data_IF_241190806589
#
_entry.id   IF_241190806589
#
_cell.length_a   1.000
_cell.length_b   1.000
_cell.length_c   1.000
_cell.angle_alpha   90.00
_cell.angle_beta   90.00
_cell.angle_gamma   90.00
#
_symmetry.space_group_name_H-M   'P 1'
#
loop_
_entity.id
_entity.type
_entity.pdbx_description
1 polymer ?
#
# COMPACT_ATOMS: atom_id res chain seq x y z
N UNK A 1 -6.83 -25.92 13.90
CA UNK A 1 -7.26 -24.66 13.98
C UNK A 1 -6.08 -24.36 12.73
N UNK A 2 -6.80 -23.09 11.86
CA UNK A 2 -5.37 -22.66 10.46
C UNK A 2 -5.15 -21.05 10.48
N UNK A 3 -3.91 -20.73 10.28
CA UNK A 3 -3.22 -19.86 9.77
C UNK A 3 -3.19 -19.73 8.75
N UNK A 4 -3.03 -18.43 8.32
CA UNK A 4 -2.63 -17.60 7.17
C UNK A 4 -1.40 -17.58 6.78
N UNK A 5 -0.88 -17.48 5.22
CA UNK A 5 0.49 -17.31 5.63
C UNK A 5 1.31 -15.29 6.15
N UNK A 6 0.16 -14.55 5.65
CA UNK A 6 -0.30 -13.24 6.48
C UNK A 6 0.05 -13.18 7.53
N UNK A 7 -0.53 -13.83 8.54
CA UNK A 7 -1.05 -13.86 9.60
C UNK A 7 0.51 -14.70 10.30
N UNK A 8 1.10 -15.34 9.92
CA UNK A 8 2.39 -16.02 10.38
C UNK A 8 3.53 -14.86 10.17
N UNK A 9 3.71 -14.03 9.30
CA UNK A 9 4.19 -12.89 8.96
C UNK A 9 4.06 -11.91 9.98
N UNK A 10 3.07 -11.45 10.85
CA UNK A 10 2.63 -11.03 11.54
C UNK A 10 3.08 -11.34 13.13
N UNK A 11 3.21 -12.65 13.09
CA UNK A 11 3.93 -13.40 14.82
C UNK A 11 4.90 -12.42 14.93
N UNK A 12 5.09 -12.30 16.38
CA UNK A 12 6.75 -11.59 16.79
C UNK A 12 7.67 -12.58 17.13
N UNK A 13 8.91 -12.69 16.33
CA UNK A 13 9.97 -14.01 16.42
C UNK A 13 9.73 -14.08 18.03
N UNK A 14 10.10 -15.86 18.43
CA UNK A 14 10.59 -15.72 19.76
C UNK A 14 8.53 -16.42 20.12
N UNK A 15 7.70 -16.54 19.75
CA UNK A 15 6.65 -16.40 19.80
C UNK A 15 5.93 -17.41 19.80
N UNK A 16 6.42 -18.58 18.55
CA UNK A 16 5.99 -19.21 17.74
C UNK A 16 7.14 -20.43 17.48
N UNK A 17 7.24 -21.64 17.29
CA UNK A 17 8.05 -22.45 16.94
C UNK A 17 7.76 -23.16 15.25
N UNK A 18 8.11 -23.24 14.09
CA UNK A 18 7.81 -23.70 12.85
C UNK A 18 7.92 -24.98 12.69
N UNK A 19 7.01 -26.23 12.67
CA UNK A 19 7.42 -27.81 12.57
C UNK A 19 7.31 -28.22 11.37
N UNK A 20 8.12 -28.26 10.10
CA UNK A 20 7.79 -29.20 9.12
C UNK A 20 8.02 -30.56 9.12
N UNK A 21 7.11 -31.00 8.54
CA UNK A 21 6.53 -32.38 8.58
C UNK A 21 6.84 -33.68 7.42
N UNK A 22 7.49 -32.76 6.58
CA UNK A 22 7.93 -33.35 5.41
C UNK A 22 9.34 -33.80 5.55
N UNK A 23 9.02 -35.09 4.14
CA UNK A 23 10.29 -36.15 4.05
C UNK A 23 11.86 -35.15 3.73
N UNK A 24 12.96 -35.50 4.66
CA UNK A 24 14.37 -35.00 4.81
C UNK A 24 14.48 -34.72 2.99
N UNK A 25 14.21 -35.16 2.09
CA UNK A 25 14.13 -35.02 0.90
C UNK A 25 13.96 -33.66 0.15
N UNK A 26 12.30 -33.62 0.60
CA UNK A 26 11.80 -32.21 0.27
C UNK A 26 12.41 -31.72 1.14
N UNK A 27 12.72 -31.19 2.94
CA UNK A 27 13.18 -30.03 3.14
C UNK A 27 14.85 -29.74 2.49
N UNK A 28 15.45 -30.85 1.72
CA UNK A 28 16.76 -30.57 1.28
C UNK A 28 16.28 -29.38 0.18
N UNK A 29 15.00 -29.66 -0.71
CA UNK A 29 15.22 -28.65 -1.89
C UNK A 29 14.35 -27.63 -1.31
N UNK A 30 14.29 -27.24 0.36
CA UNK A 30 14.12 -26.28 0.50
C UNK A 30 12.86 -26.25 1.78
N UNK A 31 12.82 -25.30 2.88
CA UNK A 31 12.34 -25.14 3.87
C UNK A 31 12.05 -23.71 4.83
N UNK A 32 10.77 -23.63 5.16
CA UNK A 32 10.56 -22.17 5.76
C UNK A 32 11.67 -21.92 7.13
N UNK A 33 12.50 -20.65 6.60
CA UNK A 33 13.86 -20.39 7.44
C UNK A 33 13.36 -20.53 9.13
N UNK A 34 14.06 -21.00 9.74
CA UNK A 34 13.85 -21.52 11.07
C UNK A 34 13.13 -22.28 11.22
N UNK A 35 12.31 -23.39 10.31
CA UNK A 35 11.82 -24.39 10.44
C UNK A 35 12.51 -25.58 11.05
N UNK A 36 12.01 -26.61 12.47
CA UNK A 36 12.27 -27.56 12.52
C UNK A 36 11.67 -28.69 11.73
N UNK A 37 12.56 -29.67 11.69
CA UNK A 37 12.05 -30.93 11.15
C UNK A 37 11.54 -32.02 11.46
N UNK A 38 10.32 -32.19 11.89
CA UNK A 38 9.66 -33.46 12.78
C UNK A 38 9.03 -33.96 11.99
N UNK A 39 9.41 -35.29 11.29
CA UNK A 39 8.02 -36.24 10.98
C UNK A 39 6.82 -36.42 11.80
N UNK A 40 6.06 -36.38 10.83
CA UNK A 40 4.51 -36.86 11.67
C UNK A 40 4.69 -38.14 12.72
N UNK A 41 4.88 -39.11 12.87
CA UNK A 41 4.84 -40.03 13.25
C UNK A 41 5.60 -39.66 14.67
N UNK A 42 7.11 -39.08 14.54
CA UNK A 42 7.67 -38.60 15.51
C UNK A 42 7.13 -37.24 16.64
N UNK A 43 6.27 -36.65 15.78
CA UNK A 43 5.36 -35.25 15.82
C UNK A 43 4.63 -35.40 16.93
N UNK A 44 3.87 -36.66 16.91
CA UNK A 44 2.46 -37.55 17.53
C UNK A 44 3.19 -37.97 18.44
N UNK A 45 4.20 -38.78 18.54
CA UNK A 45 4.69 -40.06 19.51
C UNK A 45 5.50 -38.79 20.46
N UNK A 46 6.19 -38.26 20.07
CA UNK A 46 7.22 -37.02 21.51
C UNK A 46 6.79 -35.95 20.36
N UNK A 47 5.97 -35.25 20.72
CA UNK A 47 5.72 -33.69 20.82
C UNK A 47 6.57 -32.63 21.63
N UNK A 48 7.50 -31.74 20.97
CA UNK A 48 8.43 -30.92 21.31
C UNK A 48 7.68 -30.92 23.03
N UNK A 49 8.37 -29.95 23.64
CA UNK A 49 8.17 -29.13 25.07
C UNK A 49 6.94 -28.20 24.89
N UNK A 50 5.76 -28.11 25.37
CA UNK A 50 5.30 -27.22 25.80
C UNK A 50 5.54 -25.89 26.35
N UNK A 51 6.79 -25.15 25.73
CA UNK A 51 6.27 -24.13 26.50
C UNK A 51 5.47 -22.74 26.38
N UNK A 52 4.46 -22.92 25.47
CA UNK A 52 3.32 -22.13 25.51
C UNK A 52 3.59 -21.11 24.81
N UNK A 53 4.53 -21.27 23.68
CA UNK A 53 4.72 -20.67 22.29
C UNK A 53 3.62 -21.58 21.21
N UNK A 54 3.08 -20.70 20.43
CA UNK A 54 2.52 -21.26 19.12
C UNK A 54 3.10 -22.35 18.42
N UNK A 55 2.58 -23.32 18.23
CA UNK A 55 3.43 -24.34 17.30
C UNK A 55 2.74 -24.29 15.43
N UNK A 56 3.16 -23.85 14.67
CA UNK A 56 2.78 -23.64 12.99
C UNK A 56 3.31 -25.02 12.53
N UNK A 57 2.14 -25.49 11.90
CA UNK A 57 2.73 -27.40 11.75
C UNK A 57 2.70 -27.22 10.06
N UNK A 58 3.37 -27.60 9.64
CA UNK A 58 3.65 -27.23 7.89
C UNK A 58 3.71 -28.73 7.16
N UNK A 59 2.91 -28.79 6.28
CA UNK A 59 2.90 -30.04 5.21
C UNK A 59 3.67 -29.87 3.94
N UNK A 60 3.24 -30.40 2.86
CA UNK A 60 3.63 -30.11 1.53
C UNK A 60 2.33 -29.02 0.82
N UNK A 61 1.35 -29.57 1.62
CA UNK A 61 -0.22 -28.67 0.56
C UNK A 61 -0.90 -28.35 2.06
N UNK A 62 -0.76 -28.54 3.56
CA UNK A 62 -1.25 -27.92 4.28
C UNK A 62 -2.58 -28.71 4.49
N UNK A 63 -2.93 -30.44 3.98
CA UNK A 63 -3.88 -30.83 4.20
C UNK A 63 -3.69 -31.51 5.51
N UNK A 64 -2.46 -32.72 5.27
CA UNK A 64 -2.21 -33.32 6.87
C UNK A 64 -2.11 -32.27 8.30
N UNK A 65 -1.29 -31.49 7.80
CA UNK A 65 -0.92 -30.73 9.03
C UNK A 65 -2.31 -30.35 9.69
N UNK A 66 -3.81 -30.18 8.96
CA UNK A 66 -4.28 -29.92 9.78
C UNK A 66 -4.87 -30.75 10.63
N UNK A 67 -5.08 -32.33 10.89
CA UNK A 67 -5.28 -33.35 11.46
C UNK A 67 -3.92 -33.27 12.42
N UNK A 68 -3.19 -33.10 12.29
CA UNK A 68 -1.99 -32.90 13.08
C UNK A 68 -1.93 -31.93 14.72
N UNK A 69 -2.44 -30.88 13.89
CA UNK A 69 -2.62 -29.55 14.90
C UNK A 69 -3.72 -29.86 15.71
N UNK A 70 -4.88 -30.97 15.21
CA UNK A 70 -6.12 -30.74 15.38
C UNK A 70 -5.85 -31.70 17.32
N UNK A 71 -5.00 -32.30 16.77
CA UNK A 71 -4.58 -33.06 17.93
C UNK A 71 -4.00 -33.09 18.95
N UNK A 72 -3.11 -32.51 18.63
CA UNK A 72 -2.35 -31.15 19.23
C UNK A 72 -2.59 -30.72 20.22
N UNK A 73 -3.21 -29.66 19.40
CA UNK A 73 -4.64 -29.34 20.68
C UNK A 73 -5.38 -29.99 21.80
N UNK A 74 -5.25 -31.17 21.10
CA UNK A 74 -6.38 -32.16 22.44
C UNK A 74 -5.33 -32.35 23.21
N UNK A 75 -4.36 -32.24 23.02
CA UNK A 75 -2.96 -32.75 23.99
C UNK A 75 -2.37 -31.47 24.88
N UNK A 76 -3.63 -29.82 24.36
CA UNK A 76 -3.07 -28.89 24.93
C UNK A 76 -2.08 -27.97 24.51
N UNK A 77 -1.43 -28.45 23.55
CA UNK A 77 -0.88 -27.26 22.54
C UNK A 77 -1.60 -25.93 22.32
N UNK A 78 -1.06 -25.24 21.67
CA UNK A 78 -1.57 -24.15 21.00
C UNK A 78 -0.95 -24.45 19.26
N UNK A 79 -2.00 -25.11 18.96
CA UNK A 79 -1.22 -25.40 17.69
C UNK A 79 -2.06 -25.11 16.56
N UNK A 80 -0.74 -25.00 15.74
CA UNK A 80 -1.97 -23.99 13.78
C UNK A 80 -1.25 -24.73 12.98
N UNK A 81 -2.59 -25.03 11.58
CA UNK A 81 -1.81 -25.78 10.15
C UNK A 81 -1.76 -24.32 9.20
N UNK A 82 -0.66 -24.28 8.62
CA UNK A 82 -0.21 -23.55 7.59
C UNK A 82 -1.27 -23.55 6.41
N UNK A 83 -2.05 -22.45 6.35
CA UNK A 83 -3.36 -22.77 4.93
C UNK A 83 -1.76 -22.93 3.68
N UNK A 84 -2.46 -23.52 2.75
CA UNK A 84 -1.59 -24.05 1.90
C UNK A 84 0.10 -24.89 2.08
N UNK A 85 0.36 -25.05 3.05
CA UNK A 85 1.51 -25.84 3.88
C UNK A 85 2.61 -25.16 2.94
N UNK A 86 3.86 -25.46 2.83
CA UNK A 86 4.97 -25.33 2.24
C UNK A 86 4.90 -24.99 0.80
N UNK A 87 4.00 -25.19 0.33
CA UNK A 87 3.70 -25.18 -1.11
C UNK A 87 3.39 -23.65 -1.58
N UNK A 88 2.26 -23.56 -0.50
CA UNK A 88 1.49 -22.30 -0.41
C UNK A 88 2.67 -21.18 -0.20
N UNK A 89 2.99 -21.37 0.87
CA UNK A 89 4.50 -19.97 1.44
C UNK A 89 5.78 -20.33 0.60
N UNK A 90 6.30 -20.98 -0.15
CA UNK A 90 7.04 -20.81 -1.62
C UNK A 90 6.17 -20.07 -2.09
N UNK A 91 4.71 -20.05 -3.02
CA UNK A 91 4.24 -19.35 -4.00
C UNK A 91 4.31 -17.62 -3.55
N UNK A 92 4.11 -17.92 -1.98
CA UNK A 92 4.01 -16.31 -1.16
C UNK A 92 5.25 -16.02 -1.68
N UNK A 93 6.50 -16.53 -1.15
CA UNK A 93 7.45 -16.03 -1.34
C UNK A 93 7.92 -15.51 -3.31
N UNK A 94 7.86 -16.11 -4.11
CA UNK A 94 8.55 -16.10 -5.53
C UNK A 94 7.28 -14.65 -5.83
N UNK A 95 6.16 -14.47 -5.38
CA UNK A 95 5.23 -13.29 -5.79
C UNK A 95 6.03 -11.55 -5.30
N UNK A 96 6.24 -11.96 -3.39
CA UNK A 96 7.15 -11.21 -3.03
C UNK A 96 8.24 -10.87 -3.68
N UNK A 97 9.41 -12.03 -4.11
CA UNK A 97 10.59 -11.39 -5.54
C UNK A 97 10.15 -10.53 -6.22
N UNK A 98 9.18 -11.08 -7.03
CA UNK A 98 8.72 -11.06 -8.15
C UNK A 98 7.67 -9.29 -7.97
N UNK A 99 7.57 -8.65 -7.05
CA UNK A 99 7.03 -7.75 -6.71
C UNK A 99 8.05 -6.71 -6.50
N UNK A 100 8.86 -7.15 -5.79
CA UNK A 100 10.61 -6.87 -5.44
C UNK A 100 11.43 -6.34 -6.45
N UNK A 101 11.19 -7.08 -7.56
CA UNK A 101 12.11 -7.05 -9.14
C UNK A 101 11.32 -5.86 -10.24
N UNK A 102 10.01 -5.92 -9.81
CA UNK A 102 9.12 -4.89 -10.32
C UNK A 102 9.32 -3.81 -10.38
N UNK A 103 9.40 -3.22 -8.76
CA UNK A 103 9.32 -2.53 -7.99
C UNK A 103 10.63 -1.51 -8.25
N UNK A 104 11.88 -2.19 -8.08
CA UNK A 104 13.35 -1.59 -8.34
C UNK A 104 13.43 -1.35 -9.58
N UNK A 105 12.61 -1.89 -10.94
CA UNK A 105 12.53 -2.24 -12.50
C UNK A 105 11.90 -0.46 -12.22
N UNK A 106 10.92 -0.20 -11.54
CA UNK A 106 10.28 0.65 -11.73
C UNK A 106 10.89 1.81 -11.48
N UNK A 107 11.50 1.66 -10.68
CA UNK A 107 12.34 2.99 -9.79
C UNK A 107 13.57 3.10 -10.60
N UNK A 108 14.15 2.37 -11.26
CA UNK A 108 14.99 2.51 -12.17
C UNK A 108 14.81 3.16 -13.47
N UNK A 109 13.42 2.78 -14.27
CA UNK A 109 13.04 3.65 -15.27
C UNK A 109 12.73 5.29 -14.76
N UNK A 110 12.32 5.00 -13.89
CA UNK A 110 11.85 6.79 -13.14
C UNK A 110 12.94 7.30 -12.99
N UNK A 111 14.45 7.09 -12.69
CA UNK A 111 15.61 7.78 -12.25
C UNK A 111 16.90 7.66 -13.58
N UNK A 112 16.46 6.76 -14.21
CA UNK A 112 17.19 6.26 -15.65
C UNK A 112 16.42 6.95 -16.83
N UNK A 113 15.67 6.05 -17.50
CA UNK A 113 15.12 6.02 -18.68
C UNK A 113 13.74 7.69 -18.73
N UNK A 114 13.38 7.70 -17.60
CA UNK A 114 12.58 8.88 -17.65
C UNK A 114 13.22 9.97 -16.32
N UNK A 115 14.56 10.13 -16.73
CA UNK A 115 14.79 10.91 -15.73
C UNK A 115 14.26 12.54 -16.11
N UNK A 116 14.52 12.78 -17.25
CA UNK A 116 14.58 14.03 -18.07
C UNK A 116 13.11 14.42 -18.35
N UNK A 117 11.87 13.67 -18.27
CA UNK A 117 10.79 14.11 -18.80
C UNK A 117 9.79 13.47 -17.41
N UNK A 118 10.00 13.18 -16.35
CA UNK A 118 9.27 12.56 -14.66
C UNK A 118 10.45 13.31 -13.77
N UNK A 119 11.49 12.49 -13.72
CA UNK A 119 12.00 12.68 -12.60
C UNK A 119 12.39 13.73 -12.31
N UNK A 120 13.35 14.89 -12.84
CA UNK A 120 13.76 16.66 -13.29
C UNK A 120 13.11 17.64 -13.16
N UNK A 121 11.15 16.99 -13.79
CA UNK A 121 10.34 17.97 -13.64
C UNK A 121 9.48 17.88 -12.73
N UNK A 122 9.56 16.52 -11.91
CA UNK A 122 8.88 16.90 -10.88
C UNK A 122 9.81 17.08 -9.14
N UNK A 123 11.10 17.57 -9.23
CA UNK A 123 12.02 17.66 -8.60
C UNK A 123 11.99 19.08 -8.64
N UNK A 124 11.74 19.73 -9.83
CA UNK A 124 11.71 21.01 -10.25
C UNK A 124 10.75 21.91 -9.90
N UNK A 125 9.30 21.02 -10.03
CA UNK A 125 8.23 21.33 -9.10
C UNK A 125 8.50 21.66 -8.12
N UNK A 126 8.86 20.81 -6.60
CA UNK A 126 8.82 20.23 -5.30
C UNK A 126 9.69 21.65 -4.53
N UNK A 127 11.28 21.83 -5.74
CA UNK A 127 11.94 22.95 -5.47
C UNK A 127 11.20 24.79 -5.40
N UNK A 128 10.98 24.63 -6.80
CA UNK A 128 10.70 25.76 -7.55
C UNK A 128 9.37 26.17 -6.71
N UNK A 129 8.12 25.65 -6.28
CA UNK A 129 7.13 26.27 -5.05
C UNK A 129 7.15 25.58 -4.02
N UNK A 130 8.59 25.18 -3.35
CA UNK A 130 8.66 25.09 -2.05
C UNK A 130 7.78 24.17 -1.49
N UNK A 131 7.26 23.13 -2.44
CA UNK A 131 6.47 22.13 -1.92
C UNK A 131 6.61 21.09 -0.77
N UNK A 132 7.90 20.64 -0.25
CA UNK A 132 8.21 20.04 0.84
C UNK A 132 9.12 20.59 1.65
N UNK A 133 8.82 20.58 2.98
CA UNK A 133 9.72 21.45 3.73
C UNK A 133 10.20 20.33 4.89
N UNK A 134 11.53 20.83 5.60
CA UNK A 134 11.67 19.76 6.50
C UNK A 134 10.86 19.88 7.67
N UNK A 135 10.64 18.82 8.26
CA UNK A 135 9.80 18.48 9.45
C UNK A 135 7.76 18.21 8.71
N UNK A 136 8.02 18.10 7.07
CA UNK A 136 6.52 18.17 6.89
C UNK A 136 6.07 16.86 6.88
N UNK A 137 4.91 17.06 7.12
CA UNK A 137 4.24 15.42 7.21
C UNK A 137 3.07 15.51 6.21
N UNK A 138 3.24 14.59 4.81
CA UNK A 138 2.60 14.83 3.70
C UNK A 138 2.25 13.59 3.38
N UNK A 139 0.39 13.60 3.33
CA UNK A 139 -0.51 12.72 3.20
C UNK A 139 -0.95 12.86 1.51
N UNK A 140 0.08 11.46 1.05
CA UNK A 140 -0.03 11.37 -0.72
C UNK A 140 -1.78 10.41 -0.84
N UNK A 141 -2.44 11.19 -1.68
CA UNK A 141 -3.65 11.07 -2.17
C UNK A 141 -3.70 9.71 -2.96
N UNK A 142 -4.30 8.67 -2.85
CA UNK A 142 -3.96 7.64 -4.09
C UNK A 142 -5.81 7.30 -4.22
N UNK A 143 -5.74 7.77 -5.69
CA UNK A 143 -7.34 7.16 -6.14
C UNK A 143 -6.82 6.12 -6.71
N UNK A 144 -6.14 5.36 -7.14
CA UNK A 144 -5.67 4.00 -7.72
C UNK A 144 -5.44 4.32 -9.28
N UNK A 145 -5.46 5.18 -9.84
CA UNK A 145 -5.45 5.76 -11.49
C UNK A 145 -3.33 5.92 -11.73
N UNK A 146 -3.14 6.32 -12.76
CA UNK A 146 -1.59 5.98 -12.75
C UNK A 146 -0.62 7.16 -12.23
N UNK A 147 -1.35 8.38 -12.54
CA UNK A 147 -0.93 9.56 -11.80
C UNK A 147 -0.84 9.08 -10.78
N UNK A 148 -1.75 9.14 -9.97
CA UNK A 148 -1.66 8.65 -8.46
C UNK A 148 -0.83 7.88 -7.64
N UNK A 149 -0.70 6.53 -8.17
CA UNK A 149 0.87 5.58 -8.53
C UNK A 149 1.82 6.32 -8.43
N UNK A 150 2.10 7.01 -10.02
CA UNK A 150 3.35 7.56 -9.91
C UNK A 150 3.96 8.45 -8.79
N UNK A 151 2.73 9.31 -9.02
CA UNK A 151 3.15 10.47 -7.47
C UNK A 151 3.40 9.83 -5.66
N UNK A 152 2.47 8.70 -5.80
CA UNK A 152 3.32 8.10 -4.64
C UNK A 152 4.81 7.68 -4.45
N UNK A 153 4.89 6.81 -5.69
CA UNK A 153 6.09 6.47 -6.10
C UNK A 153 7.34 7.41 -6.49
N UNK A 154 6.83 8.49 -6.58
CA UNK A 154 7.83 9.99 -6.88
C UNK A 154 8.10 10.43 -5.55
N UNK A 155 6.94 10.83 -4.44
CA UNK A 155 7.21 11.23 -3.25
C UNK A 155 8.37 9.98 -2.28
N UNK A 156 8.34 8.61 -2.65
CA UNK A 156 9.30 7.66 -1.85
C UNK A 156 10.17 7.98 -2.04
N UNK A 157 10.32 8.25 -3.48
CA UNK A 157 11.75 8.37 -4.19
C UNK A 157 12.25 9.86 -3.53
N UNK A 158 12.18 11.02 -3.21
CA UNK A 158 11.77 12.17 -3.10
C UNK A 158 12.10 11.86 -1.33
N UNK A 159 11.65 11.22 -0.86
CA UNK A 159 11.93 11.15 0.65
C UNK A 159 13.03 10.50 0.72
N UNK A 160 13.25 9.64 -0.09
CA UNK A 160 14.95 8.28 0.38
C UNK A 160 16.14 9.05 -0.57
N UNK A 161 15.92 10.02 -1.53
CA UNK A 161 17.00 10.49 -2.34
C UNK A 161 17.35 12.39 -2.13
N UNK A 162 16.27 12.41 -1.14
CA UNK A 162 16.19 13.87 -1.45
C UNK A 162 17.07 14.55 -0.38
N UNK A 163 17.41 16.34 -0.32
CA UNK A 163 18.20 16.62 0.74
C UNK A 163 17.17 17.24 1.78
N UNK A 164 15.91 17.00 2.00
CA UNK A 164 15.20 17.33 3.16
C UNK A 164 14.02 16.01 3.65
N UNK A 165 14.24 15.86 5.27
CA UNK A 165 13.62 15.26 6.05
C UNK A 165 12.36 15.31 5.91
N UNK A 166 11.34 14.58 5.49
CA UNK A 166 9.81 14.81 5.90
C UNK A 166 9.07 13.27 5.83
N UNK A 167 8.43 13.49 5.91
CA UNK A 167 7.69 12.00 6.68
C UNK A 167 6.18 12.16 5.32
N UNK A 168 5.61 10.32 5.27
CA UNK A 168 4.52 10.20 3.76
C UNK A 168 3.81 9.29 4.54
N UNK A 169 2.46 9.91 4.65
CA UNK A 169 1.84 8.70 4.98
C UNK A 169 0.19 8.75 3.20
N UNK A 170 0.13 7.23 2.92
CA UNK A 170 -0.74 7.17 1.49
C UNK A 170 -1.62 6.63 2.37
N UNK A 171 -2.70 7.73 1.41
CA UNK A 171 -3.90 7.65 2.11
C UNK A 171 -4.73 7.41 0.64
N UNK A 172 -5.70 6.17 0.98
CA UNK A 172 -6.77 5.85 -0.23
C UNK A 172 -8.29 5.42 0.47
N UNK A 173 -8.57 6.76 -0.42
CA UNK A 173 -10.44 6.79 0.46
C UNK A 173 -11.01 5.96 -0.74
N UNK A 174 -11.63 5.00 -0.08
CA UNK A 174 -13.11 4.48 -0.58
C UNK A 174 -14.04 5.18 -0.54
N UNK A 175 -14.80 5.09 -1.35
CA UNK A 175 -16.35 5.75 -1.53
C UNK A 175 -17.00 4.77 -1.72
N UNK A 176 -17.04 3.93 -1.18
CA UNK A 176 -17.32 2.77 -1.96
C UNK A 176 -17.20 1.74 -3.45
N UNK A 177 -16.33 1.63 -3.19
CA UNK A 177 -15.52 0.64 -4.56
C UNK A 177 -16.17 -0.62 -4.54
N UNK A 178 -16.66 -1.23 -5.80
CA UNK A 178 -16.42 -2.74 -5.90
C UNK A 178 -15.30 -3.19 -5.37
N UNK A 179 -15.66 -4.72 -4.71
CA UNK A 179 -14.63 -5.45 -4.54
C UNK A 179 -13.13 -5.56 -5.27
N UNK A 180 -14.16 -5.28 -6.65
CA UNK A 180 -12.48 -5.90 -7.55
C UNK A 180 -11.72 -4.49 -7.59
N UNK A 181 -12.14 -3.07 -7.92
CA UNK A 181 -11.70 -2.34 -8.04
C UNK A 181 -10.83 -1.72 -6.53
N UNK A 182 -11.13 -2.14 -5.02
CA UNK A 182 -10.38 -1.79 -4.21
C UNK A 182 -9.24 -3.11 -4.49
N UNK A 183 -9.49 -4.33 -4.56
CA UNK A 183 -8.44 -5.62 -4.51
C UNK A 183 -7.50 -5.07 -5.29
N UNK A 184 -7.89 -4.39 -6.83
CA UNK A 184 -6.72 -3.86 -7.66
C UNK A 184 -6.18 -2.72 -7.15
N UNK A 185 -6.07 -1.61 -6.71
CA UNK A 185 -5.56 -0.67 -5.97
C UNK A 185 -4.73 -1.45 -4.74
N UNK A 186 -4.87 -2.17 -4.19
CA UNK A 186 -4.17 -3.15 -2.85
C UNK A 186 -3.13 -3.73 -3.62
N UNK A 187 -3.53 -4.72 -4.99
CA UNK A 187 -2.60 -5.18 -5.53
C UNK A 187 -1.05 -4.48 -5.91
N UNK A 188 -1.80 -3.36 -6.61
CA UNK A 188 -0.94 -2.22 -7.32
C UNK A 188 0.01 -1.53 -6.48
N UNK A 189 -0.65 -1.29 -5.11
CA UNK A 189 0.09 -0.64 -3.93
C UNK A 189 1.15 -1.90 -3.22
N UNK A 190 0.88 -3.05 -3.20
CA UNK A 190 2.00 -4.12 -2.82
C UNK A 190 2.98 -4.28 -3.67
N UNK A 191 3.07 -3.98 -5.32
CA UNK A 191 3.83 -4.51 -5.98
C UNK A 191 5.01 -3.59 -6.38
N UNK A 192 4.56 -2.14 -6.17
CA UNK A 192 4.88 -0.70 -6.02
C UNK A 192 6.01 -0.22 -4.73
N UNK A 193 5.32 -1.32 -3.23
CA UNK A 193 6.07 -1.45 -2.17
C UNK A 193 5.42 -0.14 -1.54
N UNK A 194 4.01 0.46 -1.88
CA UNK A 194 3.34 1.51 -1.38
C UNK A 194 2.70 1.31 -0.22
N UNK A 195 2.88 1.63 1.33
CA UNK A 195 2.47 1.35 2.35
C UNK A 195 0.74 1.92 2.30
N UNK A 196 0.03 1.53 2.26
CA UNK A 196 -1.20 2.35 1.92
C UNK A 196 -2.30 2.27 2.71
N UNK A 197 -2.59 3.44 3.43
CA UNK A 197 -3.83 3.21 4.57
C UNK A 197 -5.12 3.70 3.78
N UNK A 198 -6.17 2.49 4.59
CA UNK A 198 -7.36 2.78 3.04
C UNK A 198 -8.56 2.91 4.79
N UNK A 199 -8.78 4.28 4.15
CA UNK A 199 -10.73 4.69 4.75
C UNK A 199 -11.63 4.94 4.18
N UNK A 200 -12.61 4.12 4.52
CA UNK A 200 -14.00 3.83 4.12
C UNK A 200 -14.78 5.27 4.46
N UNK A 201 -15.85 5.72 3.16
CA UNK A 201 -16.73 6.82 3.53
C UNK A 201 -18.01 6.61 2.18
N UNK A 202 -18.83 6.94 2.85
CA UNK A 202 -20.32 6.87 2.33
C UNK A 202 -20.77 7.76 1.32
N UNK A 203 -19.82 8.40 0.58
CA UNK A 203 -19.82 9.90 -0.28
C UNK A 203 -20.54 9.29 -1.72
N UNK A 204 -21.13 7.79 -2.19
CA UNK A 204 -21.87 7.45 -3.26
C UNK A 204 -23.31 7.77 -2.54
N UNK A 205 -23.32 6.52 -1.37
CA UNK A 205 -24.56 6.62 -0.84
C UNK A 205 -25.52 8.50 -1.39
N UNK A 206 -24.62 9.13 -0.17
CA UNK A 206 -25.39 10.39 -0.19
C UNK A 206 -25.06 11.22 -1.57
N UNK A 207 -23.90 11.14 -2.07
CA UNK A 207 -24.17 11.85 -3.79
C UNK A 207 -25.64 11.39 -4.76
N UNK A 208 -25.80 10.08 -4.66
CA UNK A 208 -26.73 9.64 -5.01
C UNK A 208 -28.08 9.62 -4.41
N UNK A 209 -28.53 10.34 -3.49
CA UNK A 209 -29.13 10.91 -3.08
C UNK A 209 -30.28 12.04 -3.69
N UNK A 210 -29.16 13.10 -4.10
CA UNK A 210 -29.73 14.41 -4.45
C UNK A 210 -29.84 14.75 -5.71
N UNK A 211 -30.31 15.27 -6.09
CA UNK A 211 -31.01 15.53 -7.44
C UNK A 211 -30.29 16.85 -8.27
N UNK A 212 -29.73 17.51 -7.18
CA UNK A 212 -28.68 18.89 -7.74
C UNK A 212 -27.33 18.60 -8.00
N UNK A 213 -26.67 18.63 -9.02
CA UNK A 213 -25.07 18.82 -9.15
C UNK A 213 -24.53 17.72 -8.17
N UNK A 214 -24.80 16.01 -8.14
CA UNK A 214 -24.28 15.18 -7.40
C UNK A 214 -22.91 14.87 -8.03
N UNK A 215 -22.25 15.67 -8.68
CA UNK A 215 -20.50 15.23 -9.10
C UNK A 215 -19.79 16.42 -8.12
N UNK A 216 -20.65 17.89 -8.13
CA UNK A 216 -20.13 18.81 -7.55
C UNK A 216 -20.30 18.78 -5.89
N UNK A 217 -21.31 17.62 -5.58
CA UNK A 217 -21.40 17.42 -3.87
C UNK A 217 -20.23 16.55 -3.87
N UNK A 218 -20.09 15.49 -4.46
CA UNK A 218 -19.04 13.88 -4.51
C UNK A 218 -17.64 15.19 -4.37
N UNK A 219 -17.32 16.16 -5.16
CA UNK A 219 -15.74 16.54 -4.86
C UNK A 219 -15.79 16.94 -3.58
N UNK A 220 -16.42 18.07 -3.69
CA UNK A 220 -16.37 18.44 -2.25
C UNK A 220 -16.23 18.21 -0.77
N UNK A 221 -17.44 16.86 -0.77
CA UNK A 221 -17.16 15.63 -0.10
C UNK A 221 -15.81 14.79 -0.04
N UNK A 222 -15.07 14.34 -1.14
CA UNK A 222 -14.28 14.11 -1.21
C UNK A 222 -12.73 14.41 -0.45
N UNK A 223 -12.55 15.93 -0.86
CA UNK A 223 -11.73 17.01 -0.32
C UNK A 223 -12.02 16.94 0.95
N UNK A 224 -13.31 17.28 1.64
CA UNK A 224 -13.65 17.44 2.97
C UNK A 224 -12.90 15.75 3.63
N UNK A 225 -13.38 14.92 3.57
CA UNK A 225 -13.06 13.89 3.80
C UNK A 225 -11.20 13.29 4.27
N UNK A 226 -10.87 14.03 3.04
CA UNK A 226 -8.93 13.52 2.51
C UNK A 226 -8.52 14.44 4.02
N UNK A 227 -8.92 16.00 3.68
CA UNK A 227 -8.37 17.08 4.91
C UNK A 227 -8.82 16.32 6.45
N UNK A 228 -9.65 16.18 6.37
CA UNK A 228 -10.35 15.44 7.70
C UNK A 228 -8.81 14.35 8.17
N UNK A 229 -8.64 13.38 7.17
CA UNK A 229 -8.02 11.85 7.48
C UNK A 229 -6.92 12.37 7.97
N UNK A 230 -6.05 13.34 6.65
CA UNK A 230 -4.66 13.59 7.08
C UNK A 230 -4.58 14.33 8.01
N UNK A 231 -5.35 15.57 8.57
CA UNK A 231 -5.25 15.70 10.09
C UNK A 231 -5.16 14.93 11.36
N UNK A 232 -6.39 14.16 11.08
CA UNK A 232 -5.99 13.16 12.54
C UNK A 232 -4.75 12.04 12.26
N UNK A 233 -4.37 11.96 11.25
CA UNK A 233 -2.65 10.93 10.81
C UNK A 233 -1.97 12.17 10.99
N UNK A 234 -2.50 13.62 11.65
CA UNK A 234 -0.95 14.17 12.17
C UNK A 234 0.07 15.55 11.27
N UNK A 235 -0.98 14.78 9.79
CA UNK A 235 -0.39 15.47 8.33
C UNK A 235 -0.87 16.74 8.75
N UNK A 236 0.70 17.49 7.77
CA UNK A 236 -0.15 19.20 7.66
C UNK A 236 -0.01 20.10 6.45
N UNK A 237 0.31 18.55 5.05
CA UNK A 237 0.30 18.35 3.76
C UNK A 237 -0.51 17.35 3.02
N UNK A 238 -1.64 17.47 2.04
CA UNK A 238 -2.08 17.03 1.06
C UNK A 238 -1.41 16.72 -0.14
N UNK A 239 -0.46 16.05 -0.94
CA UNK A 239 -0.44 15.67 -2.44
C UNK A 239 -1.27 15.34 -2.94
N UNK A 240 -1.71 16.20 -4.23
CA UNK A 240 -2.57 15.50 -5.40
C UNK A 240 -1.70 14.85 -6.61
N UNK A 241 -2.41 14.36 -7.48
CA UNK A 241 -1.66 13.82 -8.65
C UNK A 241 -1.86 14.57 -10.09
N UNK A 242 -2.46 15.93 -9.89
CA UNK A 242 -2.34 16.42 -10.67
C UNK A 242 -1.30 17.08 -11.69
N UNK A 243 -1.32 16.86 -12.96
CA UNK A 243 -0.23 16.80 -13.92
C UNK A 243 -0.42 18.42 -14.76
N UNK A 244 0.69 18.56 -15.72
CA UNK A 244 0.85 19.97 -16.31
C UNK A 244 -0.44 20.32 -16.93
N UNK A 245 -1.01 18.67 -17.48
CA UNK A 245 -2.14 19.20 -18.60
C UNK A 245 -3.57 18.98 -17.97
N UNK A 246 -3.75 18.90 -16.71
CA UNK A 246 -4.57 19.16 -15.94
C UNK A 246 -5.30 20.68 -15.64
N UNK A 247 -3.60 21.24 -15.43
CA UNK A 247 -3.79 23.00 -15.21
C UNK A 247 -4.04 23.52 -16.06
N UNK A 248 -3.80 23.03 -17.20
CA UNK A 248 -4.66 23.45 -18.30
C UNK A 248 -5.67 23.94 -18.92
N UNK A 249 -6.30 22.57 -18.92
CA UNK A 249 -7.63 21.49 -19.15
C UNK A 249 -8.30 22.73 -17.96
N UNK A 250 -7.78 22.51 -16.80
CA UNK A 250 -9.03 23.20 -15.79
C UNK A 250 -9.18 24.83 -15.89
N UNK A 251 -7.43 25.62 -16.17
CA UNK A 251 -7.92 26.68 -16.54
C UNK A 251 -8.95 27.21 -17.76
N UNK A 252 -8.64 26.79 -19.33
CA UNK A 252 -9.36 26.45 -20.08
C UNK A 252 -10.61 26.44 -19.83
N UNK A 253 -11.42 25.30 -19.44
CA UNK A 253 -12.61 25.20 -18.92
C UNK A 253 -13.04 26.19 -18.22
N UNK A 254 -12.22 26.85 -16.79
CA UNK A 254 -12.97 28.25 -16.16
C UNK A 254 -13.19 29.11 -17.13
N UNK A 255 -12.47 29.60 -17.96
CA UNK A 255 -12.58 30.70 -18.89
C UNK A 255 -13.53 30.95 -19.86
N UNK A 256 -13.59 29.50 -20.15
CA UNK A 256 -14.67 28.93 -21.51
C UNK A 256 -16.12 29.03 -20.71
N UNK A 257 -16.52 28.35 -19.88
CA UNK A 257 -17.36 28.41 -19.30
C UNK A 257 -17.88 28.71 -17.95
N UNK A 258 -16.93 29.18 -17.24
CA UNK A 258 -17.24 30.20 -15.75
C UNK A 258 -16.86 31.52 -15.74
N UNK A 259 -16.36 32.17 -16.94
CA UNK A 259 -15.84 32.96 -17.63
C UNK A 259 -15.11 33.54 -16.00
N UNK A 260 -13.67 33.05 -15.92
CA UNK A 260 -13.33 33.28 -14.89
C UNK A 260 -11.92 32.48 -14.93
N UNK A 261 -10.82 33.17 -14.83
CA UNK A 261 -9.50 32.79 -15.01
C UNK A 261 -9.10 32.62 -13.46
N UNK A 262 -9.34 30.74 -13.45
CA UNK A 262 -9.00 30.53 -11.94
C UNK A 262 -7.69 29.55 -12.27
N UNK A 263 -6.92 29.92 -12.28
CA UNK A 263 -5.48 28.88 -12.44
C UNK A 263 -5.46 27.68 -11.37
N UNK A 264 -5.30 26.52 -11.67
CA UNK A 264 -5.04 25.28 -10.79
C UNK A 264 -3.58 25.80 -9.99
N UNK A 265 -3.43 26.61 -8.42
CA UNK A 265 -1.81 26.52 -8.75
C UNK A 265 -1.06 25.19 -8.46
N UNK A 266 0.00 25.30 -8.21
CA UNK A 266 1.03 24.17 -7.89
C UNK A 266 0.96 23.84 -6.05
N UNK A 267 0.49 24.85 -5.11
CA UNK A 267 0.93 25.01 -3.37
C UNK A 267 -0.62 26.26 -3.40
N UNK A 268 -1.64 25.92 -2.17
CA UNK A 268 -2.90 26.25 -1.79
C UNK A 268 -2.78 26.02 -0.32
N UNK A 269 -3.02 26.64 0.31
CA UNK A 269 -3.40 27.06 1.76
C UNK A 269 -4.65 26.56 1.82
N UNK A 270 -5.13 25.37 2.72
CA UNK A 270 -6.69 25.67 3.13
C UNK A 270 -7.37 26.54 3.84
N UNK A 271 -8.46 27.36 3.46
CA UNK A 271 -9.25 27.71 3.92
C UNK A 271 -9.64 27.34 5.19
N UNK A 272 -10.38 26.10 4.51
CA UNK A 272 -11.46 25.19 5.83
C UNK A 272 -10.73 24.55 6.86
N UNK A 273 -9.45 24.45 6.92
CA UNK A 273 -8.43 23.35 7.34
C UNK A 273 -7.43 24.19 7.60
N UNK A 274 -6.98 24.96 8.77
CA UNK A 274 -6.17 25.61 9.70
C UNK A 274 -5.11 25.32 9.48
N UNK A 275 -3.73 25.43 8.87
CA UNK A 275 -2.62 24.89 9.04
C UNK A 275 -1.84 23.82 8.52
N UNK A 276 -3.07 23.14 7.18
CA UNK A 276 -3.06 22.34 6.14
C UNK A 276 -2.76 23.18 4.61
N UNK A 277 -2.01 22.53 3.71
CA UNK A 277 -1.50 22.61 2.59
C UNK A 277 -1.75 21.79 2.02
N UNK A 278 -2.22 22.06 0.13
CA UNK A 278 -2.56 21.41 -0.57
C UNK A 278 -1.62 21.67 -1.64
N UNK A 279 -0.66 20.78 -2.10
CA UNK A 279 0.58 20.34 -2.77
C UNK A 279 0.22 19.61 -4.48
N UNK A 280 0.48 20.09 -5.05
CA UNK A 280 0.77 19.58 -6.82
C UNK A 280 2.21 18.77 -7.07
N UNK A 281 2.54 18.05 -6.83
CA UNK A 281 4.19 17.95 -7.11
C UNK A 281 4.70 17.06 -8.83
N UNK A 282 3.54 16.81 -9.13
CA UNK A 282 3.13 16.43 -10.66
C UNK A 282 3.20 17.92 -11.38
N UNK A 283 2.65 18.96 -10.91
CA UNK A 283 2.87 20.45 -11.93
C UNK A 283 3.69 20.45 -12.94
N UNK A 284 4.68 20.17 -12.79
CA UNK A 284 5.58 20.24 -14.26
C UNK A 284 5.53 19.03 -15.29
N UNK A 285 4.82 18.29 -15.25
CA UNK A 285 4.59 16.87 -15.70
C UNK A 285 3.68 16.76 -16.71
N UNK A 286 4.19 16.47 -18.28
CA UNK A 286 3.23 16.78 -18.88
C UNK A 286 2.37 14.91 -19.05
N UNK A 287 1.52 14.52 -19.54
CA UNK A 287 0.91 13.50 -19.40
C UNK A 287 1.34 12.49 -20.77
N UNK A 288 1.76 13.31 -21.77
CA UNK A 288 2.47 12.45 -22.47
C UNK A 288 3.48 11.44 -21.94
N UNK A 289 4.36 12.19 -20.96
CA UNK A 289 5.32 11.45 -20.41
C UNK A 289 4.95 10.05 -19.34
N UNK A 290 3.29 10.39 -19.04
CA UNK A 290 3.01 9.52 -17.98
C UNK A 290 2.48 8.08 -18.54
N UNK A 291 2.17 8.08 -20.09
CA UNK A 291 1.59 7.26 -20.79
C UNK A 291 2.13 6.54 -21.29
#
# INVERSE_FOLDING_TARGET
>A
MNITIEELEKLEPGTFDVIDMRGETEIAHGAIPGSVAIPEQELLENPPENTGKKLIIVCSRGRVSVDVSEELCGRGYEAYSLEGGYIGWLMSEMKKQEAEEICESVEKSIRKKFHKSIWSNFTKAVRQYELVKEGDRVAVCISGGKDSMLMAKLMQLLQRYGDVPFELTFLVMDPGYNEKNRKKIEENAKILNVPITVFETNIFDVANSVDKSPCYLCARMRRGYLYSKAKELGCNKIALGHHFDDVIETTLIGMFYASQLKAMIPKLHSTNFEGMELIRPMYCIHEDAIL
#
